data_IF_825384097066
#
_entry.id   IF_825384097066
#
_cell.length_a   1.000
_cell.length_b   1.000
_cell.length_c   1.000
_cell.angle_alpha   90.00
_cell.angle_beta   90.00
_cell.angle_gamma   90.00
#
_symmetry.space_group_name_H-M   'P 1'
#
loop_
_entity.id
_entity.type
_entity.pdbx_description
1 polymer ?
#
# COMPACT_ATOMS: atom_id res chain seq x y z
N UNK A 1 -28.67 -57.23 -29.70
CA UNK A 1 -28.22 -57.05 -28.35
C UNK A 1 -27.03 -55.79 -28.46
N UNK A 2 -28.02 -54.67 -27.57
CA UNK A 2 -27.36 -53.36 -27.69
C UNK A 2 -26.54 -53.30 -26.60
N UNK A 3 -25.30 -53.04 -26.20
CA UNK A 3 -24.75 -53.61 -24.57
C UNK A 3 -24.06 -52.46 -24.35
N UNK A 4 -24.03 -51.02 -24.84
CA UNK A 4 -23.59 -49.93 -24.17
C UNK A 4 -24.61 -48.62 -24.60
N UNK A 5 -24.98 -47.93 -23.57
CA UNK A 5 -25.14 -46.77 -24.16
C UNK A 5 -24.51 -45.65 -23.97
N UNK A 6 -24.48 -44.79 -24.53
CA UNK A 6 -23.28 -43.64 -24.51
C UNK A 6 -23.67 -43.03 -22.65
N UNK A 7 -24.78 -43.21 -22.21
CA UNK A 7 -24.78 -42.40 -21.07
C UNK A 7 -24.54 -43.52 -20.08
N UNK A 8 -24.07 -44.56 -20.18
CA UNK A 8 -23.88 -45.72 -19.01
C UNK A 8 -22.31 -45.81 -18.75
N UNK A 9 -21.33 -45.17 -19.49
CA UNK A 9 -20.07 -45.28 -19.74
C UNK A 9 -19.72 -44.19 -18.58
N UNK A 10 -19.35 -43.51 -17.35
CA UNK A 10 -19.12 -43.40 -16.46
C UNK A 10 -17.25 -43.42 -16.44
N UNK A 11 -16.32 -42.71 -17.11
CA UNK A 11 -15.04 -42.60 -16.82
C UNK A 11 -14.56 -42.90 -15.34
N UNK A 12 -13.86 -43.54 -14.45
CA UNK A 12 -12.92 -43.72 -13.70
C UNK A 12 -12.10 -42.74 -13.42
N UNK A 13 -11.75 -41.97 -12.32
CA UNK A 13 -11.68 -40.52 -12.04
C UNK A 13 -10.38 -41.18 -11.10
N UNK A 14 -9.21 -41.51 -11.78
CA UNK A 14 -8.00 -41.62 -10.73
C UNK A 14 -7.63 -40.71 -10.32
N UNK A 15 -7.62 -40.45 -8.83
CA UNK A 15 -7.42 -39.15 -8.56
C UNK A 15 -5.69 -39.71 -7.85
N UNK A 16 -4.67 -39.32 -8.32
CA UNK A 16 -3.09 -39.12 -8.22
C UNK A 16 -2.54 -39.37 -7.22
N UNK A 17 -2.94 -39.74 -5.96
CA UNK A 17 -2.10 -39.53 -4.31
C UNK A 17 -0.58 -39.12 -4.80
N UNK A 18 -0.40 -38.11 -4.37
CA UNK A 18 1.04 -37.72 -4.24
C UNK A 18 1.43 -38.18 -3.69
N UNK A 19 2.39 -38.79 -3.46
CA UNK A 19 3.22 -39.61 -2.43
C UNK A 19 4.55 -38.63 -1.85
N UNK A 20 4.90 -37.73 -2.92
CA UNK A 20 6.23 -36.58 -2.54
C UNK A 20 5.98 -35.17 -2.53
N UNK A 21 6.66 -34.92 -1.32
CA UNK A 21 6.47 -33.63 -0.97
C UNK A 21 7.25 -32.64 -1.96
N UNK A 22 7.74 -33.02 -3.11
CA UNK A 22 8.80 -32.17 -4.23
C UNK A 22 7.41 -31.59 -5.01
N UNK A 23 6.29 -32.59 -5.42
CA UNK A 23 5.95 -32.69 -6.33
C UNK A 23 5.14 -31.84 -6.32
N UNK A 24 5.25 -30.84 -7.73
CA UNK A 24 4.16 -29.13 -8.15
C UNK A 24 2.56 -30.00 -8.32
N UNK A 25 2.34 -30.58 -7.27
CA UNK A 25 0.87 -30.95 -7.78
C UNK A 25 0.34 -29.40 -7.51
N UNK A 26 -1.67 -28.93 -7.78
CA UNK A 26 -2.31 -27.66 -7.94
C UNK A 26 -3.15 -27.80 -6.32
N UNK A 27 -1.36 -27.09 -5.08
CA UNK A 27 -1.87 -26.79 -4.54
C UNK A 27 -1.46 -24.88 -4.79
N UNK A 28 -2.55 -24.76 -4.96
CA UNK A 28 -2.55 -23.20 -5.08
C UNK A 28 -1.59 -22.63 -4.98
N UNK A 29 -0.70 -22.02 -6.00
CA UNK A 29 0.33 -21.34 -5.65
C UNK A 29 0.01 -20.20 -4.51
N UNK A 30 0.51 -20.67 -3.23
CA UNK A 30 0.02 -19.80 -2.17
C UNK A 30 1.04 -18.10 -2.62
N UNK A 31 0.41 -17.54 -3.18
CA UNK A 31 0.95 -15.88 -3.43
C UNK A 31 1.56 -15.71 -1.92
N UNK A 32 2.97 -16.03 -2.02
CA UNK A 32 3.59 -15.64 -0.79
C UNK A 32 2.77 -14.15 -0.51
N UNK A 33 2.14 -14.14 0.72
CA UNK A 33 2.16 -12.96 0.95
C UNK A 33 3.19 -11.91 1.46
N UNK A 34 2.92 -10.76 0.51
CA UNK A 34 3.97 -10.37 -0.04
C UNK A 34 4.88 -9.95 1.37
N UNK A 35 6.28 -9.86 1.20
CA UNK A 35 7.47 -9.54 2.69
C UNK A 35 6.22 -9.00 3.63
N UNK A 36 6.48 -9.24 4.97
CA UNK A 36 5.87 -8.59 5.73
C UNK A 36 6.62 -7.41 6.44
N UNK A 37 7.59 -7.23 5.96
CA UNK A 37 8.72 -6.36 6.08
C UNK A 37 8.17 -4.99 5.44
N UNK A 38 7.80 -5.42 3.97
CA UNK A 38 7.19 -4.52 3.15
C UNK A 38 5.99 -4.29 3.33
N UNK A 39 4.61 -4.71 3.55
CA UNK A 39 3.64 -3.90 3.92
C UNK A 39 3.99 -3.36 5.13
N UNK A 40 4.96 -3.82 6.19
CA UNK A 40 4.58 -3.02 7.41
C UNK A 40 5.37 -1.61 7.11
N UNK A 41 6.33 -1.29 5.93
CA UNK A 41 6.87 0.18 5.50
C UNK A 41 6.02 0.59 5.42
N UNK A 42 5.21 -0.31 3.95
CA UNK A 42 4.20 0.64 3.06
C UNK A 42 3.20 1.29 4.08
N UNK A 43 2.76 0.48 4.95
CA UNK A 43 1.69 0.86 6.27
C UNK A 43 2.01 2.01 7.08
N UNK A 44 2.87 2.44 7.39
CA UNK A 44 3.81 3.35 8.11
C UNK A 44 3.84 4.35 6.99
N UNK A 45 4.48 4.17 5.95
CA UNK A 45 4.60 5.16 4.97
C UNK A 45 3.26 5.81 4.78
N UNK A 46 2.57 4.96 4.21
CA UNK A 46 0.91 5.98 3.84
C UNK A 46 0.13 6.58 4.99
N UNK A 47 0.33 6.24 6.17
CA UNK A 47 0.12 6.62 7.47
C UNK A 47 0.76 8.44 7.37
N UNK A 48 2.31 8.49 7.37
CA UNK A 48 2.72 9.71 7.52
C UNK A 48 2.31 10.36 6.44
N UNK A 49 1.93 9.85 5.32
CA UNK A 49 1.69 10.72 4.31
C UNK A 49 0.24 11.65 4.29
N UNK A 50 -0.69 10.65 5.38
CA UNK A 50 -1.74 11.38 6.09
C UNK A 50 -1.59 11.98 6.79
N UNK A 51 -0.56 11.96 7.72
CA UNK A 51 -0.55 12.76 9.01
C UNK A 51 0.16 14.08 8.29
N UNK A 52 0.73 14.42 7.66
CA UNK A 52 1.15 15.43 6.38
C UNK A 52 -0.02 16.32 6.38
N UNK A 53 -0.69 15.51 5.59
CA UNK A 53 -2.46 15.78 4.66
C UNK A 53 -2.94 16.80 5.72
N UNK A 54 -3.06 15.90 6.80
CA UNK A 54 -3.84 16.57 7.90
C UNK A 54 -3.08 17.90 8.76
N UNK A 55 -1.96 17.45 8.72
CA UNK A 55 -1.36 18.52 8.65
C UNK A 55 -1.35 20.33 7.96
N UNK A 56 -1.61 19.61 6.90
CA UNK A 56 -1.64 20.81 5.49
C UNK A 56 -3.23 21.87 6.04
N UNK A 57 -4.04 20.20 6.29
CA UNK A 57 -5.76 20.78 6.17
C UNK A 57 -5.85 21.82 7.33
N UNK A 58 -4.76 21.91 8.85
CA UNK A 58 -5.01 22.31 9.79
C UNK A 58 -4.72 23.57 9.64
N UNK A 59 -3.05 23.81 8.79
CA UNK A 59 -3.06 24.68 8.74
C UNK A 59 -4.07 25.87 7.82
N UNK A 60 -4.62 25.04 6.28
CA UNK A 60 -5.30 25.60 6.06
C UNK A 60 -6.84 26.61 6.64
N UNK A 61 -7.34 25.23 7.54
CA UNK A 61 -8.18 25.73 8.66
C UNK A 61 -7.96 26.57 9.31
N UNK A 62 -6.85 26.92 9.83
CA UNK A 62 -6.54 27.84 11.07
C UNK A 62 -6.29 29.25 10.14
N UNK A 63 -5.79 29.18 9.19
CA UNK A 63 -5.83 30.81 8.29
C UNK A 63 -7.11 31.27 7.62
N UNK A 64 -7.80 30.46 7.51
CA UNK A 64 -9.19 30.92 6.72
C UNK A 64 -9.81 31.02 7.76
N UNK A 65 -10.07 30.44 9.27
CA UNK A 65 -10.29 30.95 10.32
C UNK A 65 -10.10 32.37 10.88
N UNK A 66 -8.96 32.63 10.49
CA UNK A 66 -8.39 33.81 11.21
C UNK A 66 -8.64 35.06 9.93
N UNK A 67 -8.96 34.43 8.31
CA UNK A 67 -9.05 35.29 7.93
C UNK A 67 -10.81 35.54 7.85
N UNK A 68 -11.47 34.75 8.48
CA UNK A 68 -13.21 35.61 8.73
C UNK A 68 -13.27 35.43 9.69
N UNK A 69 -12.76 35.49 10.63
CA UNK A 69 -13.16 35.30 12.79
C UNK A 69 -11.49 35.84 13.10
N UNK A 70 -10.97 37.00 12.67
CA UNK A 70 -9.73 37.33 13.55
C UNK A 70 -9.19 37.28 15.26
N UNK A 71 -10.24 37.43 15.29
CA UNK A 71 -10.45 37.06 17.31
C UNK A 71 -10.50 36.04 17.66
N UNK A 72 -10.87 35.06 16.79
CA UNK A 72 -11.31 33.83 17.20
C UNK A 72 -10.08 32.77 16.82
N UNK A 73 -8.86 33.35 16.55
CA UNK A 73 -7.79 32.32 16.55
C UNK A 73 -6.38 33.14 16.88
N UNK A 74 -5.11 32.81 17.16
CA UNK A 74 -4.28 33.31 17.41
C UNK A 74 -3.12 33.51 16.46
N UNK A 75 -2.85 34.59 15.82
CA UNK A 75 -2.03 34.85 14.59
C UNK A 75 -0.80 33.43 15.02
N UNK A 76 -0.36 33.12 15.65
CA UNK A 76 1.35 32.90 16.33
C UNK A 76 0.63 30.92 16.16
N UNK A 77 -0.33 30.57 16.36
CA UNK A 77 -0.95 29.15 16.39
C UNK A 77 -1.07 29.23 14.59
N UNK A 78 -1.83 29.68 13.61
CA UNK A 78 -1.82 29.85 12.44
C UNK A 78 -0.22 29.53 12.11
N UNK A 79 0.23 30.18 12.33
CA UNK A 79 1.82 30.64 11.63
C UNK A 79 2.47 29.43 12.06
N UNK A 80 2.62 28.70 13.34
CA UNK A 80 2.99 27.73 13.70
C UNK A 80 2.61 26.42 12.83
N UNK A 81 1.51 26.46 12.58
CA UNK A 81 0.50 25.50 11.88
C UNK A 81 1.43 24.99 10.62
N UNK A 82 1.45 26.67 9.63
CA UNK A 82 1.92 26.90 8.43
C UNK A 82 3.13 26.12 8.31
N UNK A 83 4.11 26.48 9.53
CA UNK A 83 5.57 26.12 9.19
C UNK A 83 5.41 24.66 9.24
N UNK A 84 5.13 24.11 10.52
CA UNK A 84 4.62 22.88 10.49
C UNK A 84 4.69 22.04 9.76
N UNK A 85 3.39 22.32 8.97
CA UNK A 85 3.03 21.44 6.97
C UNK A 85 3.71 21.72 6.19
N UNK A 86 4.68 23.02 6.09
CA UNK A 86 5.55 23.05 4.87
C UNK A 86 6.91 22.09 5.04
N UNK A 87 7.24 22.71 7.08
CA UNK A 87 8.19 21.23 6.68
C UNK A 87 7.88 19.81 6.19
N UNK A 88 6.69 20.00 7.05
CA UNK A 88 5.90 18.29 6.73
C UNK A 88 6.39 17.60 5.31
N UNK A 89 5.64 18.69 4.57
CA UNK A 89 6.14 18.56 2.81
C UNK A 89 7.20 18.78 2.08
N UNK A 90 7.94 19.53 2.99
CA UNK A 90 9.24 19.19 2.24
C UNK A 90 10.26 18.19 2.57
N UNK A 91 10.03 17.58 4.15
CA UNK A 91 10.65 16.38 4.10
C UNK A 91 10.02 15.60 3.33
N UNK A 92 8.64 15.32 3.38
CA UNK A 92 8.34 14.17 2.62
C UNK A 92 8.71 14.06 0.95
N UNK A 93 8.98 15.05 0.43
CA UNK A 93 9.34 15.60 -0.70
C UNK A 93 10.66 14.68 -1.16
N UNK A 94 11.43 14.94 -0.11
CA UNK A 94 12.83 14.74 0.21
C UNK A 94 12.73 12.84 0.42
N UNK A 95 12.32 12.30 0.94
CA UNK A 95 11.96 11.19 0.86
C UNK A 95 11.58 10.33 -0.36
N UNK A 96 10.41 10.83 -0.90
CA UNK A 96 10.13 10.30 -2.32
C UNK A 96 10.86 10.34 -3.20
N UNK A 97 11.95 11.72 -3.51
CA UNK A 97 12.75 11.90 -4.28
C UNK A 97 14.26 10.77 -3.86
N UNK A 98 14.08 10.61 -2.68
CA UNK A 98 14.95 9.46 -2.70
C UNK A 98 15.05 7.71 -2.71
N UNK A 99 13.43 7.68 -2.69
CA UNK A 99 12.42 6.77 -3.85
C UNK A 99 12.95 6.32 -4.63
N UNK A 100 12.75 7.13 -5.69
CA UNK A 100 12.57 7.74 -7.03
C UNK A 100 14.27 7.28 -7.16
N UNK A 101 15.20 7.91 -7.07
CA UNK A 101 16.49 7.72 -7.08
C UNK A 101 17.00 5.98 -6.97
N UNK A 102 16.24 5.58 -5.91
CA UNK A 102 16.84 4.07 -5.38
C UNK A 102 16.40 3.24 -6.60
N UNK A 103 15.26 3.73 -6.87
CA UNK A 103 14.53 2.72 -7.96
C UNK A 103 14.80 2.89 -9.24
N UNK A 104 15.65 4.28 -9.08
CA UNK A 104 16.00 4.46 -10.63
C UNK A 104 18.19 4.18 -10.79
N UNK A 105 18.16 3.91 -9.44
CA UNK A 105 19.89 3.15 -9.07
C UNK A 105 19.52 1.14 -9.73
N UNK A 106 18.33 1.13 -8.65
CA UNK A 106 18.41 -0.32 -8.55
C UNK A 106 18.27 -0.65 -9.96
N UNK A 107 17.68 -0.06 -11.14
CA UNK A 107 17.08 -0.61 -12.64
C UNK A 107 18.49 0.00 -12.90
N UNK A 108 19.30 0.78 -13.23
CA UNK A 108 20.28 1.28 -13.60
C UNK A 108 21.70 0.20 -14.10
N UNK A 109 21.34 -0.78 -12.28
CA UNK A 109 22.62 -1.45 -11.98
C UNK A 109 22.47 -2.91 -12.57
N UNK A 110 21.17 -3.00 -13.56
CA UNK A 110 20.71 -4.18 -14.29
C UNK A 110 21.28 -4.33 -15.63
#
# INVERSE_FOLDING_TARGET
>A
MDILSINDVKGDFVNLKVANNKHIGDKNLQKQSGDPVVSSFADMFNKALNDVNDMEIKSTELTNQMAVNPESVNIHDVQIAAEEAEMAVMFTKGIVDRVIRAYKEITNLR
#
